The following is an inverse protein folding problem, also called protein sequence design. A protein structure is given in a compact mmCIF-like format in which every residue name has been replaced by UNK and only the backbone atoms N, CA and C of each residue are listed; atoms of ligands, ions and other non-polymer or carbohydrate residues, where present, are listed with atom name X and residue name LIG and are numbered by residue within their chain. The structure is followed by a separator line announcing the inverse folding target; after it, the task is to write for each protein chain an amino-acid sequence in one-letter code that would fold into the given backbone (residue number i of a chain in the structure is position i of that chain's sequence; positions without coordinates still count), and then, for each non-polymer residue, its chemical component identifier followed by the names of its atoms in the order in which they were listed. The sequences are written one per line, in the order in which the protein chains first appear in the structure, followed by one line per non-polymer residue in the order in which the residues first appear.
data_IF_287430101746
#
_entry.id   IF_287430101746
#
_cell.length_a   1.000
_cell.length_b   1.000
_cell.length_c   1.000
_cell.angle_alpha   90.00
_cell.angle_beta   90.00
_cell.angle_gamma   90.00
#
_symmetry.space_group_name_H-M   'P 1'
#
loop_
_entity.id
_entity.type
_entity.pdbx_description
1 polymer ?
#
# COMPACT_ATOMS: atom_id res chain seq x y z
N UNK A 1 10.23 4.48 -32.28
CA UNK A 1 10.70 5.10 -31.69
C UNK A 1 10.89 6.24 -31.22
N UNK A 2 9.56 6.33 -30.48
CA UNK A 2 8.98 7.38 -29.66
C UNK A 2 9.97 7.28 -28.28
N UNK A 3 10.73 8.82 -28.23
CA UNK A 3 10.72 9.11 -26.81
C UNK A 3 10.00 9.76 -26.24
N UNK A 4 9.29 8.93 -25.66
CA UNK A 4 8.58 9.42 -24.63
C UNK A 4 8.95 9.73 -23.20
N UNK A 5 10.19 10.69 -22.87
CA UNK A 5 10.14 11.75 -21.70
C UNK A 5 9.25 11.82 -21.07
N UNK A 6 9.03 11.19 -19.61
CA UNK A 6 8.45 11.73 -18.24
C UNK A 6 8.78 13.09 -18.18
N UNK A 7 7.90 14.03 -18.82
CA UNK A 7 8.27 15.65 -18.52
C UNK A 7 7.75 15.42 -16.64
N UNK A 8 8.61 15.43 -15.86
CA UNK A 8 8.33 15.44 -14.55
C UNK A 8 8.51 17.19 -14.45
N UNK A 9 7.33 17.57 -13.90
CA UNK A 9 6.86 19.20 -13.48
C UNK A 9 7.92 19.49 -13.07
N UNK A 10 8.78 20.55 -13.48
CA UNK A 10 9.76 21.66 -13.55
C UNK A 10 8.83 22.69 -13.53
N UNK A 11 8.63 23.66 -12.05
CA UNK A 11 8.83 24.68 -12.02
C UNK A 11 7.80 25.46 -10.92
N UNK A 12 7.10 24.99 -10.48
CA UNK A 12 6.41 25.71 -9.64
C UNK A 12 7.20 26.11 -7.93
N UNK A 13 7.47 26.96 -7.26
CA UNK A 13 7.86 27.35 -6.01
C UNK A 13 7.05 26.96 -4.78
N UNK A 14 7.61 26.15 -4.26
CA UNK A 14 6.88 26.02 -2.73
C UNK A 14 5.93 27.28 -1.98
N UNK A 15 4.63 27.38 -1.77
CA UNK A 15 4.06 28.51 -0.92
C UNK A 15 4.35 27.83 0.02
N UNK A 16 4.20 29.35 1.19
CA UNK A 16 3.54 29.46 2.25
C UNK A 16 2.89 28.47 3.21
N UNK A 17 1.29 28.77 2.19
CA UNK A 17 0.36 27.88 2.54
C UNK A 17 0.61 26.60 2.25
N UNK A 18 1.42 25.88 1.51
CA UNK A 18 2.04 24.57 1.32
C UNK A 18 2.76 24.10 2.70
N UNK A 19 3.38 25.25 2.66
CA UNK A 19 4.55 24.92 4.33
C UNK A 19 3.47 24.51 5.54
N UNK A 20 2.79 25.60 5.41
CA UNK A 20 2.14 25.35 6.22
C UNK A 20 1.05 24.02 6.58
N UNK A 21 0.43 23.43 5.43
CA UNK A 21 -0.36 22.37 5.71
C UNK A 21 0.58 20.98 5.87
N UNK A 22 2.15 20.99 5.58
CA UNK A 22 2.92 20.17 5.90
C UNK A 22 3.02 20.50 7.92
N UNK A 23 3.40 21.54 8.14
CA UNK A 23 3.25 21.42 9.49
C UNK A 23 1.84 21.33 10.10
N UNK A 24 1.20 21.81 10.01
CA UNK A 24 -0.28 20.82 10.66
C UNK A 24 -0.85 19.52 10.23
N UNK A 25 -0.98 18.94 8.99
CA UNK A 25 -0.65 17.75 9.08
C UNK A 25 0.63 16.65 9.75
N UNK A 26 1.00 17.07 9.70
CA UNK A 26 2.38 15.88 10.64
C UNK A 26 2.67 16.54 11.69
N UNK A 27 2.09 17.47 12.23
CA UNK A 27 2.19 18.19 13.65
C UNK A 27 3.70 18.16 13.92
N UNK A 28 4.38 19.01 13.37
CA UNK A 28 5.88 18.91 13.27
C UNK A 28 5.96 20.36 13.27
N UNK A 29 6.84 21.27 14.35
CA UNK A 29 7.05 22.59 14.52
C UNK A 29 7.95 23.08 13.13
N UNK A 30 8.53 24.40 12.89
CA UNK A 30 8.98 25.16 11.76
C UNK A 30 10.61 24.88 12.23
N UNK A 31 11.04 24.55 13.33
CA UNK A 31 12.02 24.22 13.49
C UNK A 31 12.70 22.91 13.46
N UNK A 32 12.00 21.94 14.35
CA UNK A 32 11.82 20.41 14.28
C UNK A 32 12.16 20.20 12.71
N UNK A 33 11.20 20.59 11.61
CA UNK A 33 10.73 20.15 10.55
C UNK A 33 12.39 20.86 9.72
N UNK A 34 12.62 21.99 10.18
CA UNK A 34 13.74 22.53 9.46
C UNK A 34 15.05 21.62 9.80
N UNK A 35 15.57 21.43 10.83
CA UNK A 35 16.28 20.44 11.66
C UNK A 35 16.15 18.77 11.10
N UNK A 36 15.42 18.29 10.84
CA UNK A 36 15.08 16.98 10.02
C UNK A 36 15.28 16.81 8.80
N UNK A 37 15.13 18.27 7.96
CA UNK A 37 15.80 18.52 6.75
C UNK A 37 17.05 18.57 6.80
N UNK A 38 18.17 18.38 7.65
CA UNK A 38 19.37 19.08 7.67
C UNK A 38 19.30 20.73 7.18
N UNK A 39 18.79 21.41 7.92
CA UNK A 39 18.34 22.68 7.15
C UNK A 39 18.95 23.75 8.45
N UNK A 40 19.34 24.78 8.04
CA UNK A 40 19.31 25.96 9.43
C UNK A 40 18.16 25.87 9.73
N UNK A 41 18.18 26.26 11.15
CA UNK A 41 16.64 26.31 12.15
C UNK A 41 15.64 27.32 11.59
N UNK A 42 16.74 28.59 11.04
CA UNK A 42 15.60 29.62 10.40
C UNK A 42 15.08 29.38 9.05
N UNK A 43 15.18 28.15 8.46
CA UNK A 43 15.17 28.46 6.82
C UNK A 43 13.63 28.27 6.66
N UNK A 44 12.60 27.43 7.28
CA UNK A 44 11.05 26.98 7.37
C UNK A 44 10.76 28.57 8.00
N UNK A 45 11.05 28.98 8.49
CA UNK A 45 10.67 30.39 8.92
C UNK A 45 10.29 31.49 8.00
N UNK A 46 11.87 31.52 7.53
CA UNK A 46 12.30 32.53 6.49
C UNK A 46 11.20 32.33 4.98
N UNK A 47 11.02 31.14 4.77
CA UNK A 47 9.84 30.86 3.87
C UNK A 47 8.75 31.12 3.86
N UNK A 48 8.30 30.79 5.18
CA UNK A 48 6.44 31.46 5.40
C UNK A 48 6.64 32.45 6.02
N UNK A 49 7.85 33.32 6.07
CA UNK A 49 7.33 34.79 5.99
C UNK A 49 7.92 35.68 4.77
N UNK A 50 8.37 35.00 3.43
CA UNK A 50 8.31 35.08 2.22
C UNK A 50 9.27 35.13 1.56
N UNK A 51 10.27 34.53 1.72
CA UNK A 51 11.45 34.11 1.21
C UNK A 51 11.53 32.90 0.42
N UNK A 52 12.15 33.27 -1.13
CA UNK A 52 12.14 31.92 -1.63
C UNK A 52 12.38 31.07 -2.18
N UNK A 53 12.54 29.73 -1.53
CA UNK A 53 13.12 28.55 -1.49
C UNK A 53 13.51 27.91 -3.12
N UNK A 54 14.73 27.60 -2.53
CA UNK A 54 15.38 27.30 -4.22
C UNK A 54 14.39 25.67 -4.98
N UNK A 55 14.97 25.72 -6.30
CA UNK A 55 14.00 24.15 -6.53
C UNK A 55 14.03 22.93 -5.86
N UNK A 56 15.58 23.00 -5.24
CA UNK A 56 16.05 21.70 -4.19
C UNK A 56 14.79 21.73 -2.96
N UNK A 57 14.82 22.35 -2.31
CA UNK A 57 14.03 22.87 -1.16
C UNK A 57 12.56 22.77 -1.49
N UNK A 58 12.12 23.56 -2.36
CA UNK A 58 10.89 23.13 -2.95
C UNK A 58 9.95 22.06 -3.03
N UNK A 59 11.63 20.94 -3.95
CA UNK A 59 11.02 19.66 -4.50
C UNK A 59 11.11 18.87 -2.77
N UNK A 60 11.73 18.91 -2.08
CA UNK A 60 11.64 18.25 -1.16
C UNK A 60 10.57 18.37 0.09
N UNK A 61 10.17 19.38 0.27
CA UNK A 61 8.61 19.98 0.80
C UNK A 61 7.78 19.39 0.20
N UNK A 62 7.91 19.64 -0.99
CA UNK A 62 6.32 18.80 -1.66
C UNK A 62 6.81 17.37 -1.65
N UNK A 63 7.82 16.92 -1.69
CA UNK A 63 8.13 15.33 -0.99
C UNK A 63 7.34 14.98 -0.31
N UNK A 64 7.44 15.74 0.69
CA UNK A 64 7.04 15.20 2.43
C UNK A 64 5.38 15.92 1.89
N UNK A 65 5.12 16.95 1.64
CA UNK A 65 3.53 17.00 1.48
C UNK A 65 3.11 16.17 0.71
N UNK A 66 3.39 15.59 -0.62
CA UNK A 66 2.92 14.62 -1.37
C UNK A 66 3.21 12.74 -1.00
N UNK A 67 3.63 12.98 -0.39
CA UNK A 67 4.05 11.47 0.19
C UNK A 67 4.08 11.54 1.59
N UNK A 68 3.55 10.90 2.26
CA UNK A 68 3.54 10.29 3.89
C UNK A 68 4.58 9.72 4.17
N UNK A 69 4.67 8.26 3.33
CA UNK A 69 5.50 7.68 3.36
C UNK A 69 6.74 7.87 3.50
N UNK A 70 7.36 9.22 2.51
CA UNK A 70 9.03 9.48 2.64
C UNK A 70 8.61 9.86 3.98
N UNK A 71 7.83 11.33 4.31
CA UNK A 71 7.76 11.64 5.73
C UNK A 71 8.21 10.70 6.89
N UNK A 72 7.52 9.77 6.78
CA UNK A 72 7.39 8.70 7.82
C UNK A 72 8.95 7.55 7.86
N UNK A 73 9.69 7.43 6.98
CA UNK A 73 10.92 6.76 6.79
C UNK A 73 12.25 8.21 7.04
N UNK A 74 11.69 9.12 6.54
CA UNK A 74 12.95 10.69 6.83
C UNK A 74 12.58 10.86 8.78
N UNK A 75 11.36 10.40 8.97
CA UNK A 75 10.91 10.87 10.32
C UNK A 75 11.83 9.63 11.28
N UNK A 76 11.71 8.44 10.87
CA UNK A 76 12.09 7.38 11.68
C UNK A 76 14.02 7.07 11.69
N UNK A 77 14.15 7.72 10.16
CA UNK A 77 15.95 7.98 9.71
C UNK A 77 16.35 8.99 10.93
N UNK A 78 15.91 10.17 11.21
CA UNK A 78 16.57 11.05 11.89
C UNK A 78 15.86 11.60 13.57
N UNK A 79 14.97 10.12 14.00
CA UNK A 79 14.70 10.67 14.92
C UNK A 79 14.89 11.29 16.12
N UNK A 80 16.30 11.02 16.54
CA UNK A 80 17.37 11.74 17.26
C UNK A 80 17.71 13.46 16.96
N UNK A 81 17.24 13.83 15.85
CA UNK A 81 17.34 15.16 15.82
C UNK A 81 15.81 16.05 16.35
N UNK A 82 14.81 14.48 16.59
CA UNK A 82 14.06 15.21 17.66
C UNK A 82 13.72 15.02 19.13
N UNK A 83 12.66 15.69 19.84
CA UNK A 83 12.46 15.51 20.96
C UNK A 83 11.94 14.45 21.16
N UNK A 84 12.01 13.59 22.03
CA UNK A 84 10.81 12.21 22.17
C UNK A 84 9.12 12.57 21.71
N UNK A 85 9.02 13.86 22.62
CA UNK A 85 7.58 14.18 22.19
C UNK A 85 6.98 14.34 20.89
N UNK A 86 7.91 15.66 20.03
CA UNK A 86 7.84 15.85 18.86
C UNK A 86 7.89 14.55 18.26
N UNK A 87 9.01 13.74 18.12
CA UNK A 87 9.15 12.31 17.19
C UNK A 87 7.79 11.33 17.11
N UNK A 88 7.08 11.57 18.88
CA UNK A 88 6.07 10.75 18.98
C UNK A 88 4.65 11.15 18.49
N UNK A 89 4.54 12.44 17.95
CA UNK A 89 3.27 13.52 18.43
C UNK A 89 3.38 13.36 16.61
N UNK A 90 4.60 13.83 16.03
CA UNK A 90 4.67 13.42 14.37
C UNK A 90 4.61 12.61 13.57
N UNK A 91 5.13 10.94 14.65
CA UNK A 91 4.78 9.90 14.03
C UNK A 91 3.49 9.86 13.85
N UNK A 92 2.66 9.49 15.20
CA UNK A 92 1.40 9.44 15.11
C UNK A 92 0.36 10.30 14.34
N UNK A 93 0.96 11.14 13.31
CA UNK A 93 0.24 12.17 12.99
C UNK A 93 0.55 11.39 10.98
N UNK A 94 1.27 11.01 10.97
CA UNK A 94 2.04 10.65 9.32
C UNK A 94 1.82 9.24 9.58
N UNK A 95 1.28 8.45 10.89
CA UNK A 95 1.00 7.07 10.46
C UNK A 95 -0.62 7.11 10.34
N UNK A 96 -1.46 8.11 11.15
CA UNK A 96 -2.94 8.03 10.86
C UNK A 96 -3.23 9.08 9.11
N UNK A 97 -2.25 9.33 8.63
CA UNK A 97 -2.34 10.03 7.26
C UNK A 97 -2.20 8.79 6.43
N UNK A 98 -1.10 7.82 6.66
CA UNK A 98 -0.72 6.38 6.20
C UNK A 98 -2.03 5.72 6.46
N UNK A 99 -2.52 5.42 7.18
CA UNK A 99 -3.64 4.73 7.04
C UNK A 99 -5.49 5.17 6.78
N UNK A 100 -4.95 6.14 6.74
CA UNK A 100 -6.31 6.83 6.09
C UNK A 100 -7.42 5.75 5.23
N UNK A 101 -6.43 5.37 4.08
CA UNK A 101 -6.59 4.41 3.26
C UNK A 101 -6.75 2.71 3.89
N UNK A 102 -7.82 1.97 3.39
CA UNK A 102 -7.75 0.65 4.08
C UNK A 102 -7.18 -0.04 3.76
N UNK A 103 -6.48 0.63 2.25
CA UNK A 103 -5.45 -1.04 1.77
C UNK A 103 -4.33 -0.61 2.70
N UNK A 104 -3.72 0.50 2.85
CA UNK A 104 -2.55 0.35 3.82
C UNK A 104 -2.74 -0.01 5.18
N UNK A 105 -4.02 0.38 5.92
CA UNK A 105 -4.63 -0.76 7.37
C UNK A 105 -4.02 -2.03 6.89
N UNK A 106 -4.85 -2.80 5.84
CA UNK A 106 -5.09 -4.08 5.66
C UNK A 106 -3.04 -4.32 5.30
N UNK A 107 -2.67 -3.82 4.47
CA UNK A 107 -1.13 -4.39 4.16
C UNK A 107 -0.26 -4.27 4.99
N UNK A 108 0.12 -2.92 5.87
CA UNK A 108 0.33 -3.43 7.36
C UNK A 108 0.18 -4.20 8.36
N UNK A 109 -1.23 -4.54 8.58
CA UNK A 109 -1.32 -5.61 9.35
C UNK A 109 -0.44 -7.09 8.69
N UNK A 110 -0.54 -7.33 7.72
CA UNK A 110 0.15 -8.57 7.14
C UNK A 110 1.69 -8.19 7.52
N UNK A 111 2.15 -6.95 7.06
CA UNK A 111 4.08 -6.57 7.46
C UNK A 111 3.55 -7.08 8.67
N UNK A 112 2.93 -6.74 10.10
CA UNK A 112 3.18 -6.75 11.56
C UNK A 112 3.16 -8.32 11.80
N UNK A 113 1.82 -9.24 11.26
CA UNK A 113 1.80 -10.56 11.08
C UNK A 113 3.22 -11.19 10.92
N UNK A 114 3.60 -10.88 9.44
CA UNK A 114 5.03 -11.31 8.93
C UNK A 114 5.97 -10.60 9.84
N UNK A 115 6.13 -10.09 11.03
CA UNK A 115 7.37 -9.43 11.70
C UNK A 115 8.09 -8.39 10.85
N UNK A 116 7.46 -8.05 9.84
CA UNK A 116 8.01 -7.41 8.38
C UNK A 116 9.15 -8.48 7.94
N UNK A 117 9.18 -9.41 7.70
CA UNK A 117 10.36 -10.80 7.33
C UNK A 117 9.01 -11.08 5.91
N UNK A 118 8.55 -10.04 5.32
CA UNK A 118 7.58 -10.35 4.01
C UNK A 118 8.15 -9.52 3.05
N UNK A 119 8.41 -9.87 1.58
CA UNK A 119 8.82 -9.00 0.33
C UNK A 119 7.09 -7.97 -0.24
N UNK A 120 7.58 -6.97 -0.37
CA UNK A 120 6.83 -6.13 -1.32
C UNK A 120 5.85 -6.77 -2.19
N UNK A 121 5.83 -8.01 -3.07
CA UNK A 121 5.52 -8.72 -3.96
C UNK A 121 4.18 -10.09 -2.87
N UNK A 122 4.91 -10.15 -2.24
CA UNK A 122 4.05 -11.00 -1.04
C UNK A 122 3.20 -10.55 -0.90
N UNK A 123 3.19 -9.39 0.11
CA UNK A 123 2.09 -8.33 0.39
C UNK A 123 1.03 -8.21 -0.60
N UNK A 124 1.60 -8.31 -2.12
CA UNK A 124 0.38 -7.82 -2.88
C UNK A 124 -0.10 -8.75 -3.54
N UNK A 125 0.46 -10.18 -3.41
CA UNK A 125 -0.14 -11.95 -3.80
C UNK A 125 -1.73 -11.95 -2.13
N UNK A 126 -1.60 -11.41 -0.87
CA UNK A 126 -2.18 -11.50 0.53
C UNK A 126 -3.21 -10.60 -0.14
N UNK A 127 -2.92 -9.11 -0.38
CA UNK A 127 -3.95 -8.27 -0.55
C UNK A 127 -4.69 -8.41 -1.46
N UNK A 128 -4.26 -9.20 -3.00
CA UNK A 128 -5.52 -9.86 -4.19
C UNK A 128 -6.20 -10.63 -3.23
N UNK A 129 -5.37 -11.84 -2.71
CA UNK A 129 -6.51 -13.06 -1.99
C UNK A 129 -7.36 -12.71 -1.26
N UNK A 130 -7.01 -11.64 -0.22
CA UNK A 130 -7.72 -11.09 1.06
C UNK A 130 -9.04 -10.16 0.15
N UNK A 131 -8.73 -9.29 -0.56
CA UNK A 131 -9.93 -8.51 -1.33
C UNK A 131 -10.77 -9.53 -2.14
N UNK A 132 -10.49 -10.28 -2.81
CA UNK A 132 -11.02 -11.90 -3.13
C UNK A 132 -12.17 -12.20 -2.75
N UNK A 133 -11.11 -13.42 -1.65
CA UNK A 133 -12.59 -13.67 -0.47
C UNK A 133 -13.43 -13.07 0.42
N UNK A 134 -13.10 -11.67 0.45
CA UNK A 134 -14.00 -10.77 0.74
C UNK A 134 -14.97 -10.55 -0.18
N UNK A 135 -14.94 -10.38 -1.14
CA UNK A 135 -15.51 -9.53 -2.44
C UNK A 135 -16.76 -11.32 -2.16
N UNK A 136 -16.21 -12.36 -2.33
CA UNK A 136 -16.43 -13.73 -2.77
C UNK A 136 -17.42 -14.49 -1.79
N UNK A 137 -17.07 -14.11 -0.08
CA UNK A 137 -17.37 -14.73 0.92
C UNK A 137 -18.83 -13.75 1.61
N UNK A 138 -18.70 -12.69 1.07
CA UNK A 138 -19.31 -11.70 2.60
C UNK A 138 -19.77 -10.79 1.44
N UNK A 139 -19.67 -10.67 0.17
CA UNK A 139 -19.97 -9.52 -0.97
C UNK A 139 -19.60 -7.96 -0.75
N UNK A 140 -18.55 -8.21 0.01
CA UNK A 140 -18.03 -7.07 0.87
C UNK A 140 -16.75 -6.61 -0.22
N UNK A 141 -16.68 -5.24 -0.29
CA UNK A 141 -14.60 -4.46 -0.84
C UNK A 141 -14.17 -4.76 0.10
N UNK A 142 -12.78 -5.34 0.41
CA UNK A 142 -12.16 -4.84 1.82
C UNK A 142 -11.15 -3.63 1.75
N UNK A 143 -11.37 -3.22 0.42
CA UNK A 143 -10.25 -1.38 -0.10
C UNK A 143 -10.89 -1.57 -1.22
N UNK A 144 -10.52 0.13 -1.87
CA UNK A 144 -11.50 0.58 -2.93
C UNK A 144 -10.54 0.30 -3.71
N UNK A 145 -9.17 0.32 -3.62
CA UNK A 145 -8.33 0.11 -5.34
C UNK A 145 -8.54 -1.08 -6.05
N UNK A 146 -8.46 -0.63 -7.78
CA UNK A 146 -8.63 -2.05 -8.37
C UNK A 146 -7.39 -2.50 -8.77
N UNK A 147 -8.11 -3.82 -9.18
CA UNK A 147 -6.59 -4.29 -9.47
C UNK A 147 -6.21 -3.85 -11.06
N UNK A 148 -4.42 -3.23 -11.05
CA UNK A 148 -4.02 -2.58 -12.19
C UNK A 148 -3.62 -3.75 -13.08
N UNK A 149 -3.58 -3.51 -14.34
CA UNK A 149 -2.45 -4.07 -15.82
C UNK A 149 -1.71 -3.27 -15.49
N UNK A 150 -0.28 -4.05 -15.06
CA UNK A 150 1.21 -2.95 -15.64
C UNK A 150 2.07 -4.10 -15.64
N UNK A 151 3.34 -3.72 -16.01
CA UNK A 151 4.73 -4.12 -16.12
C UNK A 151 5.37 -5.18 -15.19
N UNK A 152 5.12 -5.09 -14.08
CA UNK A 152 5.46 -5.03 -12.72
C UNK A 152 4.57 -6.69 -12.18
N UNK A 153 3.59 -6.62 -12.93
CA UNK A 153 2.41 -7.80 -12.93
C UNK A 153 1.53 -8.00 -11.37
N UNK A 154 2.00 -6.19 -10.87
CA UNK A 154 1.44 -6.31 -9.27
C UNK A 154 0.05 -5.70 -9.27
N UNK A 155 -1.14 -6.14 -8.96
CA UNK A 155 -2.36 -5.52 -8.61
C UNK A 155 -2.68 -4.54 -8.10
N UNK A 156 -1.47 -4.01 -7.35
CA UNK A 156 -1.47 -2.45 -6.39
C UNK A 156 -0.58 -1.46 -6.67
N UNK A 157 0.00 -1.34 -8.14
CA UNK A 157 1.08 -0.68 -8.52
C UNK A 157 1.21 0.34 -7.35
N UNK A 158 0.57 1.51 -6.94
CA UNK A 158 1.38 2.35 -6.22
C UNK A 158 1.66 1.89 -4.80
N UNK A 159 0.70 1.29 -3.88
CA UNK A 159 0.86 0.58 -2.85
C UNK A 159 2.68 0.04 -2.79
N UNK A 160 2.63 -1.09 -3.97
CA UNK A 160 3.75 -1.95 -4.29
C UNK A 160 5.09 -1.28 -4.37
N UNK A 161 5.40 -0.10 -5.23
CA UNK A 161 5.96 1.08 -5.66
C UNK A 161 6.34 1.75 -4.29
N UNK A 162 5.47 2.14 -3.14
CA UNK A 162 5.55 3.15 -2.18
C UNK A 162 6.39 1.78 -0.96
N UNK A 163 6.24 0.74 -1.12
CA UNK A 163 7.12 -0.49 -0.01
C UNK A 163 8.05 -0.90 -0.34
N UNK A 164 8.72 -0.88 -2.07
CA UNK A 164 10.11 -0.93 -2.62
C UNK A 164 10.78 0.19 -2.14
N UNK A 165 10.53 1.30 -2.57
CA UNK A 165 10.99 2.44 -2.16
C UNK A 165 11.20 2.80 -0.64
N UNK A 166 10.35 2.56 0.19
CA UNK A 166 10.38 3.02 1.37
C UNK A 166 11.05 1.72 2.34
N UNK A 167 10.64 0.47 1.93
CA UNK A 167 11.17 -0.52 2.85
C UNK A 167 9.98 -1.32 3.60
N UNK A 168 10.14 -2.24 3.65
CA UNK A 168 8.92 -3.10 4.74
C UNK A 168 9.49 -2.77 6.07
N UNK A 169 8.20 -2.43 6.79
CA UNK A 169 8.72 -2.05 8.13
C UNK A 169 7.14 -2.04 8.89
N UNK A 170 7.70 -2.85 10.19
CA UNK A 170 6.05 -2.73 11.08
C UNK A 170 5.93 -1.39 11.61
N UNK A 171 3.84 -1.07 11.40
CA UNK A 171 3.48 -0.25 11.71
C UNK A 171 2.36 -0.57 13.17
N UNK A 172 2.55 0.34 14.22
CA UNK A 172 1.22 -0.18 14.87
C UNK A 172 0.24 0.95 14.83
N UNK A 173 -0.93 0.60 15.37
CA UNK A 173 -2.54 1.10 15.52
C UNK A 173 -3.16 0.40 13.70
N UNK A 174 -2.72 -0.27 12.78
CA UNK A 174 -3.31 -0.41 11.58
C UNK A 174 -4.67 -0.99 12.39
N UNK A 175 -4.40 -2.00 13.08
CA UNK A 175 -5.75 -2.61 13.46
C UNK A 175 -6.98 -1.90 14.10
N UNK A 176 -6.37 -0.35 14.55
CA UNK A 176 -7.92 0.44 15.09
C UNK A 176 -8.84 0.59 13.47
N UNK A 177 -7.92 0.20 12.43
CA UNK A 177 -8.65 0.65 11.05
C UNK A 177 -9.68 -0.56 10.73
N UNK A 178 -9.42 -1.62 10.89
CA UNK A 178 -10.02 -2.89 10.56
C UNK A 178 -10.94 -3.62 11.76
N UNK A 179 -11.90 -4.02 11.09
CA UNK A 179 -13.04 -4.40 11.88
C UNK A 179 -12.93 -6.27 11.95
N UNK A 180 -13.83 -6.93 13.15
CA UNK A 180 -13.48 -8.21 13.37
C UNK A 180 -13.64 -9.44 12.07
N UNK A 181 -14.36 -8.88 11.73
CA UNK A 181 -15.09 -10.02 10.45
C UNK A 181 -13.21 -9.71 9.35
N UNK A 182 -13.02 -8.49 9.19
CA UNK A 182 -11.97 -8.11 8.63
C UNK A 182 -10.83 -8.83 9.12
N UNK A 183 -10.51 -8.69 10.15
CA UNK A 183 -9.31 -9.22 11.13
C UNK A 183 -9.29 -10.79 10.67
N UNK A 184 -10.20 -11.36 10.73
CA UNK A 184 -10.57 -12.84 10.80
C UNK A 184 -10.37 -13.44 9.31
N UNK A 185 -10.36 -12.61 8.74
CA UNK A 185 -10.13 -13.32 7.13
C UNK A 185 -8.86 -13.16 6.77
N UNK A 186 -8.04 -12.15 7.44
CA UNK A 186 -6.69 -11.54 7.20
C UNK A 186 -6.34 -12.62 7.80
N UNK A 187 -6.29 -13.02 8.90
CA UNK A 187 -5.68 -13.86 9.55
C UNK A 187 -5.42 -15.47 8.96
N UNK A 188 -6.88 -15.73 8.70
CA UNK A 188 -6.63 -16.80 7.49
C UNK A 188 -6.16 -16.66 6.57
N UNK A 189 -6.61 -15.66 5.63
CA UNK A 189 -5.54 -15.57 3.90
C UNK A 189 -3.71 -16.13 4.27
N UNK A 190 -3.75 -14.97 5.85
CA UNK A 190 -1.82 -15.27 6.14
C UNK A 190 -2.06 -16.72 6.32
N UNK A 191 -2.36 -16.99 6.93
CA UNK A 191 -2.12 -18.48 7.68
C UNK A 191 -2.73 -19.75 6.64
N UNK A 192 -3.33 -19.57 5.68
CA UNK A 192 -3.47 -20.08 4.54
C UNK A 192 -2.44 -20.11 3.49
N UNK A 193 -2.30 -19.10 2.81
CA UNK A 193 -1.41 -18.49 1.73
C UNK A 193 0.48 -18.42 1.91
N UNK A 194 0.75 -17.64 3.42
CA UNK A 194 2.12 -18.09 4.15
C UNK A 194 3.06 -19.31 3.44
N UNK A 195 2.58 -20.80 3.51
CA UNK A 195 2.50 -21.74 3.67
C UNK A 195 3.39 -21.82 1.61
N UNK A 196 3.23 -20.86 0.76
CA UNK A 196 3.44 -21.46 -0.53
C UNK A 196 4.78 -20.25 -0.85
N UNK A 197 5.80 -20.55 -1.74
CA UNK A 197 6.65 -19.81 -1.93
C UNK A 197 6.41 -18.74 -2.96
N UNK A 198 6.89 -17.83 -3.11
CA UNK A 198 6.66 -16.46 -4.09
C UNK A 198 6.08 -17.24 -5.38
N UNK A 199 7.14 -17.85 -5.82
CA UNK A 199 6.79 -18.73 -7.43
C UNK A 199 5.22 -19.54 -7.59
N UNK A 200 4.85 -20.04 -6.27
CA UNK A 200 3.41 -20.63 -6.45
C UNK A 200 2.62 -19.26 -6.16
N UNK A 201 2.39 -18.63 -5.56
CA UNK A 201 1.66 -17.55 -5.50
C UNK A 201 1.53 -16.70 -7.00
N UNK A 202 2.44 -16.06 -7.45
CA UNK A 202 2.46 -15.80 -8.86
C UNK A 202 1.77 -16.58 -9.53
N UNK A 203 2.40 -18.21 -9.68
CA UNK A 203 1.88 -18.81 -11.09
C UNK A 203 0.14 -18.91 -10.40
N UNK A 204 -0.15 -18.75 -9.75
CA UNK A 204 -2.11 -19.12 -9.28
C UNK A 204 -2.22 -17.41 -9.55
N UNK A 205 -1.93 -16.60 -9.24
CA UNK A 205 -2.45 -15.19 -9.19
C UNK A 205 -2.53 -15.22 -11.07
N UNK A 206 -1.35 -15.23 -11.87
CA UNK A 206 -1.12 -15.01 -12.94
C UNK A 206 -2.24 -16.37 -13.71
N UNK A 207 -2.69 -17.52 -13.44
CA UNK A 207 -3.72 -18.33 -14.15
C UNK A 207 -4.99 -17.65 -13.84
N UNK A 208 -5.43 -16.84 -12.76
CA UNK A 208 -6.25 -16.45 -12.21
C UNK A 208 -6.47 -15.57 -13.41
N UNK A 209 -5.77 -14.46 -13.45
CA UNK A 209 -5.93 -13.40 -14.05
C UNK A 209 -6.00 -13.30 -15.75
N UNK A 210 -5.10 -15.18 -16.24
CA UNK A 210 -5.84 -15.22 -17.85
C UNK A 210 -7.10 -15.44 -18.05
N UNK A 211 -7.48 -15.97 -16.72
CA UNK A 211 -9.07 -16.40 -16.85
C UNK A 211 -9.95 -15.42 -16.83
N UNK A 212 -9.64 -14.11 -16.22
CA UNK A 212 -10.33 -13.09 -15.81
C UNK A 212 -10.34 -12.22 -17.51
N UNK A 213 -11.59 -11.09 -17.34
CA UNK A 213 -11.61 -10.37 -18.53
C UNK A 213 -10.85 -8.45 -17.99
N UNK A 214 -9.91 -8.30 -18.95
CA UNK A 214 -9.52 -6.72 -19.02
C UNK A 214 -10.55 -6.19 -19.18
N UNK A 215 -10.82 -5.02 -18.20
CA UNK A 215 -11.63 -3.78 -18.66
C UNK A 215 -10.83 -2.81 -18.30
N UNK A 216 -10.84 -1.35 -18.67
CA UNK A 216 -10.81 0.24 -18.51
C UNK A 216 -11.17 0.91 -17.66
N UNK A 217 -11.16 1.74 -16.50
CA UNK A 217 -11.32 2.79 -15.46
C UNK A 217 -11.51 3.78 -16.18
N UNK A 218 -11.92 4.72 -15.54
CA UNK A 218 -12.23 6.52 -15.75
C UNK A 218 -11.41 7.11 -16.12
N UNK A 219 -10.07 6.84 -16.17
CA UNK A 219 -8.79 7.28 -16.50
C UNK A 219 -8.11 6.46 -17.63
N UNK A 220 -9.12 5.16 -17.87
CA UNK A 220 -8.63 4.53 -19.06
C UNK A 220 -7.40 3.96 -19.28
N UNK A 221 -7.10 3.37 -18.19
CA UNK A 221 -6.46 2.41 -16.85
C UNK A 221 -6.56 0.95 -17.06
N UNK A 222 -5.90 0.04 -17.87
CA UNK A 222 -6.43 -1.56 -18.13
C UNK A 222 -6.06 -2.25 -16.37
N UNK A 223 -7.89 -2.43 -16.21
CA UNK A 223 -8.04 -3.24 -14.82
C UNK A 223 -8.80 -4.67 -14.74
N UNK A 224 -8.89 -5.37 -13.50
CA UNK A 224 -9.61 -6.11 -13.64
C UNK A 224 -10.54 -5.78 -12.79
N UNK A 225 -11.99 -5.38 -13.10
CA UNK A 225 -12.83 -4.89 -12.44
C UNK A 225 -13.24 -5.99 -11.08
N UNK A 226 -13.35 -5.47 -10.00
CA UNK A 226 -13.95 -6.31 -8.19
C UNK A 226 -14.81 -7.33 -8.65
N UNK A 227 -16.02 -6.51 -9.67
CA UNK A 227 -17.60 -7.71 -9.90
C UNK A 227 -16.76 -9.09 -10.73
N UNK A 228 -15.79 -9.16 -11.56
CA UNK A 228 -15.28 -9.84 -12.38
C UNK A 228 -14.25 -10.92 -11.45
N UNK A 229 -13.74 -10.39 -10.21
CA UNK A 229 -12.86 -10.94 -9.16
C UNK A 229 -13.48 -11.93 -8.53
N UNK A 230 -14.74 -11.06 -8.10
CA UNK A 230 -15.69 -11.65 -7.11
C UNK A 230 -16.45 -12.64 -8.07
N UNK A 231 -16.77 -13.06 -9.15
CA UNK A 231 -17.36 -13.94 -10.12
C UNK A 231 -16.62 -15.14 -10.57
N UNK A 232 -15.51 -14.97 -10.53
CA UNK A 232 -14.21 -15.96 -10.62
C UNK A 232 -13.74 -16.58 -9.11
N UNK A 233 -14.24 -16.00 -7.88
CA UNK A 233 -13.81 -16.76 -6.65
C UNK A 233 -15.00 -17.22 -6.00
N UNK A 234 -16.31 -16.71 -6.52
CA UNK A 234 -17.55 -17.74 -6.42
C UNK A 234 -17.69 -18.88 -7.45
N UNK A 235 -17.34 -18.53 -8.41
CA UNK A 235 -17.19 -20.38 -9.35
C UNK A 235 -16.11 -20.69 -8.30
N UNK A 236 -14.94 -20.30 -8.22
CA UNK A 236 -13.80 -21.51 -8.00
C UNK A 236 -14.42 -21.83 -5.96
N UNK A 237 -15.06 -21.22 -5.41
CA UNK A 237 -15.45 -21.31 -4.12
C UNK A 237 -16.38 -22.67 -4.11
N UNK A 238 -17.25 -22.68 -5.03
CA UNK A 238 -18.24 -23.30 -5.54
C UNK A 238 -17.62 -25.35 -5.84
N UNK A 239 -16.54 -24.62 -7.21
CA UNK A 239 -15.67 -26.21 -8.09
C UNK A 239 -14.91 -26.45 -6.58
N UNK A 240 -14.52 -25.73 -5.95
CA UNK A 240 -13.80 -26.66 -4.01
C UNK A 240 -14.21 -26.69 -3.27
N UNK A 241 -15.73 -26.65 -3.16
CA UNK A 241 -16.27 -26.86 -1.94
C UNK A 241 -16.09 -26.37 -0.75
N UNK A 242 -15.72 -24.72 -0.85
CA UNK A 242 -15.35 -23.71 -0.26
C UNK A 242 -16.53 -23.18 0.55
N UNK A 243 -17.01 -23.58 1.98
CA UNK A 243 -18.37 -23.11 2.24
C UNK A 243 -18.53 -21.46 3.27
N UNK A 244 -17.03 -21.29 3.37
CA UNK A 244 -16.71 -20.04 4.47
C UNK A 244 -15.29 -20.31 4.59
N UNK A 245 -15.14 -19.08 5.62
CA UNK A 245 -13.50 -18.72 5.68
C UNK A 245 -12.63 -19.88 6.49
N UNK A 246 -13.35 -20.54 7.17
CA UNK A 246 -12.49 -21.28 7.21
C UNK A 246 -12.05 -22.84 6.76
N UNK A 247 -12.98 -22.40 5.59
CA UNK A 247 -12.61 -23.73 4.49
C UNK A 247 -11.66 -22.88 3.22
N UNK A 248 -11.21 -22.05 3.21
CA UNK A 248 -10.21 -21.01 2.42
C UNK A 248 -8.99 -21.86 2.08
N UNK A 249 -8.47 -22.41 2.60
CA UNK A 249 -7.41 -23.52 2.81
C UNK A 249 -7.63 -24.41 1.43
N UNK A 250 -8.52 -24.90 1.35
CA UNK A 250 -8.80 -25.62 0.04
C UNK A 250 -8.43 -25.15 -1.05
N UNK A 251 -8.75 -23.84 -1.27
CA UNK A 251 -8.54 -23.12 -2.14
C UNK A 251 -6.61 -23.06 -3.15
N UNK A 252 -6.21 -22.36 -2.31
CA UNK A 252 -4.48 -22.86 -2.81
C UNK A 252 -3.80 -24.71 -2.69
N UNK A 253 -4.59 -25.19 -2.28
CA UNK A 253 -4.07 -26.44 -2.21
C UNK A 253 -4.93 -27.05 -3.50
N UNK A 254 -5.81 -26.95 -3.89
CA UNK A 254 -6.80 -27.24 -5.36
C UNK A 254 -6.10 -26.57 -6.65
N UNK A 255 -5.82 -25.86 -6.21
CA UNK A 255 -5.48 -24.73 -7.39
C UNK A 255 -4.10 -24.77 -7.77
N UNK A 256 -2.64 -24.88 -6.99
CA UNK A 256 -1.92 -25.43 -7.46
C UNK A 256 -1.40 -26.67 -8.09
N UNK A 257 -2.31 -27.82 -7.38
CA UNK A 257 -2.58 -29.30 -8.06
C UNK A 257 -3.28 -29.25 -9.10
N UNK A 258 -4.03 -28.47 -9.28
CA UNK A 258 -4.50 -28.24 -11.51
C UNK A 258 -3.53 -27.18 -12.14
N UNK A 259 -3.01 -26.08 -11.53
CA UNK A 259 -1.72 -25.74 -12.30
C UNK A 259 -0.40 -26.55 -12.60
N UNK A 260 -0.10 -27.63 -11.62
CA UNK A 260 1.07 -28.78 -11.50
C UNK A 260 0.05 -29.90 -12.69
N UNK A 261 -0.75 -29.95 -13.10
CA UNK A 261 -1.56 -31.31 -13.66
C UNK A 261 -1.79 -32.06 -13.08
N UNK A 262 -2.31 -32.29 -12.01
CA UNK A 262 -2.36 -32.91 -10.93
C UNK A 262 -3.88 -33.47 -11.04
N UNK A 263 -4.83 -32.25 -11.31
CA UNK A 263 -6.23 -32.22 -11.35
C UNK A 263 -6.75 -32.34 -12.65
N UNK A 264 -7.47 -33.41 -13.11
CA UNK A 264 -8.01 -32.42 -14.87
C UNK A 264 -8.97 -31.98 -14.04
N UNK A 265 -9.93 -30.77 -14.88
CA UNK A 265 -10.89 -30.33 -14.54
C UNK A 265 -12.10 -31.23 -15.18
#
# INVERSE_FOLDING_TARGET
MSNSRIEMDMGAVISSDEIKLILDRYRIGKKPLAKLLGWGETTIIRYMEGDVPTNEYSNKLRTILDDPEFYYDLLCRRQECLTGVAFKKSKNAVLSKIMSSKIYAVAYYIVNKSCAEISPSYIQYLLYYAQAFSLALYDKELFQEEYGINNEHMPYLKMYESMKKCGIRTLEGCEEYLNREEIELLNTVIDCFLWYGPSALYAMMETERFAMKISRDRYNNRIIAKDIIKGYFKEALNQYQISGIKDIRKYPERKLLEIKGCIKG
#
